data_IF_781446961842
#
_entry.id   IF_781446961842
#
_cell.length_a   1.000
_cell.length_b   1.000
_cell.length_c   1.000
_cell.angle_alpha   90.00
_cell.angle_beta   90.00
_cell.angle_gamma   90.00
#
_symmetry.space_group_name_H-M   'P 1'
#
loop_
_entity.id
_entity.type
_entity.pdbx_description
1 polymer ?
#
# COMPACT_ATOMS: atom_id res chain seq x y z
N UNK A 1 -16.03 -3.56 -19.82
CA UNK A 1 -16.19 -3.18 -18.25
C UNK A 1 -14.98 -2.30 -18.03
N UNK A 2 -15.61 -1.35 -17.27
CA UNK A 2 -14.73 -0.97 -16.59
C UNK A 2 -14.54 -1.10 -15.56
N UNK A 3 -13.32 -1.36 -15.49
CA UNK A 3 -12.41 -2.19 -14.14
C UNK A 3 -12.20 -1.41 -13.29
N UNK A 4 -13.02 -0.55 -12.04
CA UNK A 4 -12.73 0.28 -11.43
C UNK A 4 -11.98 -0.40 -10.14
N UNK A 5 -11.31 -0.10 -9.20
CA UNK A 5 -10.60 -0.29 -7.91
C UNK A 5 -11.71 -0.25 -7.08
N UNK A 6 -11.83 -1.82 -6.13
CA UNK A 6 -13.03 -2.02 -5.60
C UNK A 6 -12.99 -0.77 -4.09
N UNK A 7 -13.82 -0.52 -3.63
CA UNK A 7 -14.54 0.35 -2.66
C UNK A 7 -13.53 -0.01 -1.32
N UNK A 8 -12.94 0.99 -0.60
CA UNK A 8 -12.13 0.83 0.75
C UNK A 8 -13.44 -0.19 2.13
N UNK A 9 -13.57 -0.99 1.96
CA UNK A 9 -14.65 -2.10 2.95
C UNK A 9 -14.20 -1.73 4.43
N UNK A 10 -13.39 -0.83 4.88
CA UNK A 10 -13.46 -0.17 5.93
C UNK A 10 -14.08 1.19 6.22
N UNK A 11 -14.20 2.29 5.03
CA UNK A 11 -14.85 3.57 5.24
C UNK A 11 -15.83 3.82 4.29
N UNK A 12 -15.89 2.61 3.35
CA UNK A 12 -17.14 2.70 1.86
C UNK A 12 -16.80 4.15 1.16
N UNK A 13 -15.71 5.16 1.50
CA UNK A 13 -15.81 6.52 1.03
C UNK A 13 -14.46 6.37 -0.49
N UNK A 14 -13.52 6.05 0.42
CA UNK A 14 -12.19 5.43 -0.48
C UNK A 14 -12.18 4.30 -1.66
N UNK A 15 -11.49 4.34 -2.17
CA UNK A 15 -10.99 3.21 -3.28
C UNK A 15 -9.87 2.64 -2.62
N UNK A 16 -10.24 1.04 -2.53
CA UNK A 16 -8.96 0.54 -2.46
C UNK A 16 -8.20 -0.06 -3.43
N UNK A 17 -6.71 0.55 -3.33
CA UNK A 17 -5.86 0.79 -4.57
C UNK A 17 -4.72 -0.06 -4.58
N UNK A 18 -3.98 -0.61 -5.52
CA UNK A 18 -2.79 -1.59 -5.31
C UNK A 18 -1.62 -0.62 -5.22
N UNK A 19 -0.47 -1.26 -4.52
CA UNK A 19 0.61 -0.51 -4.71
C UNK A 19 1.81 -1.33 -5.23
N UNK A 20 2.90 -1.30 -5.70
CA UNK A 20 4.18 -2.19 -6.31
C UNK A 20 4.90 -1.60 -5.27
N UNK A 21 5.95 -2.18 -5.63
CA UNK A 21 7.37 -2.04 -5.56
C UNK A 21 8.57 -2.81 -6.14
N UNK A 22 9.81 -2.31 -5.11
CA UNK A 22 10.93 -3.60 -5.41
C UNK A 22 12.14 -4.09 -4.53
N UNK A 23 12.19 -5.38 -5.09
CA UNK A 23 13.02 -6.21 -4.01
C UNK A 23 14.44 -5.35 -3.92
N UNK A 24 15.00 -6.69 -3.11
CA UNK A 24 16.29 -6.34 -2.85
C UNK A 24 17.17 -6.20 -4.10
N UNK A 25 17.16 -7.20 -5.08
CA UNK A 25 17.79 -7.11 -6.35
C UNK A 25 17.10 -6.25 -7.90
N UNK A 26 16.32 -5.17 -7.15
CA UNK A 26 15.31 -4.45 -7.90
C UNK A 26 14.31 -5.37 -8.72
N UNK A 27 13.77 -6.72 -8.28
CA UNK A 27 12.74 -6.84 -9.10
C UNK A 27 11.60 -6.70 -8.87
N UNK A 28 10.39 -6.58 -10.08
CA UNK A 28 9.38 -5.93 -9.70
C UNK A 28 8.59 -7.01 -8.74
N UNK A 29 7.65 -6.27 -7.25
CA UNK A 29 6.57 -6.83 -6.50
C UNK A 29 5.58 -6.13 -7.09
N UNK A 30 4.39 -6.77 -8.04
CA UNK A 30 3.37 -6.25 -7.49
C UNK A 30 2.75 -6.47 -7.06
N UNK A 31 1.70 -5.62 -7.03
CA UNK A 31 0.94 -5.73 -5.74
C UNK A 31 1.09 -5.98 -3.99
N UNK A 32 2.62 -5.82 -3.82
CA UNK A 32 3.00 -5.92 -2.35
C UNK A 32 1.96 -5.01 -1.15
N UNK A 33 1.25 -3.80 -1.46
CA UNK A 33 0.24 -3.56 -0.42
C UNK A 33 -0.55 -3.07 -1.16
N UNK A 34 -2.08 -2.68 -0.75
CA UNK A 34 -3.26 -2.26 -1.01
C UNK A 34 -3.16 -0.99 0.26
N UNK A 35 -4.01 0.37 -0.29
CA UNK A 35 -4.33 1.10 0.36
C UNK A 35 -5.10 2.02 0.19
N UNK A 36 -6.13 2.34 1.11
CA UNK A 36 -7.11 3.44 0.73
C UNK A 36 -7.01 4.18 0.33
N UNK A 37 -7.68 5.30 -0.69
CA UNK A 37 -7.33 6.85 -0.96
C UNK A 37 -7.79 7.84 -0.52
N UNK A 38 -8.59 7.32 0.73
CA UNK A 38 -9.11 8.15 1.55
C UNK A 38 -8.34 8.30 2.97
N UNK A 39 -7.36 9.51 3.07
CA UNK A 39 -6.57 9.82 4.20
C UNK A 39 -6.55 9.89 5.39
N UNK A 40 -7.98 10.28 5.03
CA UNK A 40 -8.82 9.82 6.95
C UNK A 40 -9.13 8.78 7.59
N UNK A 41 -8.52 7.79 6.72
CA UNK A 41 -9.04 6.28 6.62
C UNK A 41 -8.36 5.47 7.01
N UNK A 42 -6.99 5.59 6.18
CA UNK A 42 -5.66 4.96 6.69
C UNK A 42 -5.41 3.68 6.76
N UNK A 43 -6.72 3.32 6.12
CA UNK A 43 -6.64 1.60 5.55
C UNK A 43 -5.46 0.67 4.88
N UNK A 44 -4.67 -0.05 5.64
CA UNK A 44 -4.21 -0.92 4.50
C UNK A 44 -3.71 -1.99 4.49
N UNK A 45 -3.39 -2.60 3.79
CA UNK A 45 -2.89 -4.24 3.76
C UNK A 45 -1.49 -4.20 2.99
N UNK A 46 -0.58 -4.89 3.87
CA UNK A 46 0.76 -4.67 3.44
C UNK A 46 1.47 -6.26 3.32
N UNK A 47 2.44 -6.57 1.96
CA UNK A 47 3.21 -7.86 2.37
C UNK A 47 4.48 -7.51 3.06
N UNK A 48 5.06 -8.21 3.91
CA UNK A 48 6.60 -8.68 3.85
C UNK A 48 7.31 -9.37 4.38
N UNK A 49 8.01 -10.17 3.56
CA UNK A 49 8.30 -11.82 3.85
C UNK A 49 7.86 -12.86 3.91
N UNK A 50 6.47 -12.44 3.31
CA UNK A 50 5.61 -13.68 3.20
C UNK A 50 4.12 -13.12 4.09
N UNK A 51 4.57 -12.55 4.52
CA UNK A 51 3.69 -12.31 6.13
C UNK A 51 2.48 -10.85 5.63
N UNK A 52 1.39 -11.19 6.12
CA UNK A 52 0.12 -10.15 5.66
C UNK A 52 -0.01 -9.07 6.72
N UNK A 53 0.24 -7.96 6.74
CA UNK A 53 0.07 -7.02 7.59
C UNK A 53 -0.83 -5.74 7.33
N UNK A 54 -2.29 -5.79 8.36
CA UNK A 54 -3.29 -5.02 8.29
C UNK A 54 -3.33 -3.83 9.13
N UNK A 55 -4.02 -2.38 8.40
CA UNK A 55 -3.72 -1.20 9.76
C UNK A 55 -2.11 -1.05 9.84
N UNK A 56 -1.20 -0.94 9.81
CA UNK A 56 -0.12 -0.67 10.15
C UNK A 56 -0.04 0.63 10.29
N UNK A 57 0.82 1.26 10.71
CA UNK A 57 1.12 3.12 10.93
C UNK A 57 1.43 3.20 9.28
N UNK A 58 0.99 3.93 8.69
CA UNK A 58 1.60 5.05 7.96
C UNK A 58 2.86 6.02 7.89
N UNK A 59 4.14 6.02 7.54
CA UNK A 59 5.05 6.65 7.60
C UNK A 59 5.32 8.02 6.94
N UNK A 60 4.92 9.18 7.21
CA UNK A 60 5.23 10.32 5.53
C UNK A 60 6.93 9.83 5.04
N UNK A 61 6.43 9.81 3.33
CA UNK A 61 7.79 9.27 2.86
C UNK A 61 8.79 10.35 2.55
N UNK A 62 8.36 11.98 2.85
CA UNK A 62 9.37 13.25 2.98
C UNK A 62 10.35 12.97 3.87
N UNK A 63 10.07 11.91 5.02
CA UNK A 63 11.37 11.91 6.84
C UNK A 63 12.06 10.84 6.06
N UNK A 64 11.69 9.96 4.74
CA UNK A 64 12.67 8.81 4.81
C UNK A 64 13.96 9.29 4.69
N UNK A 65 15.21 9.09 4.67
CA UNK A 65 16.25 9.50 4.38
C UNK A 65 16.69 8.47 3.52
N UNK A 66 16.78 8.58 2.05
CA UNK A 66 17.49 7.18 1.50
C UNK A 66 18.70 7.02 1.82
N UNK A 67 18.52 5.23 2.19
CA UNK A 67 19.97 4.58 2.40
C UNK A 67 20.61 4.61 1.33
N UNK A 68 22.00 4.82 0.99
CA UNK A 68 22.94 5.51 0.26
C UNK A 68 22.95 3.79 0.14
N UNK A 69 23.11 3.23 -1.05
CA UNK A 69 22.80 1.80 -1.38
C UNK A 69 24.50 1.14 -1.67
#
# INVERSE_FOLDING_TARGET
MVNSFPKCQKCQTGDLVPLSDFGSQGAPIHYKAWACTNPACGFNIKIRNGDLYIDEPISDGALHTPRVR
#
